data_IF_169479988677
#
_entry.id   IF_169479988677
#
_cell.length_a   1.000
_cell.length_b   1.000
_cell.length_c   1.000
_cell.angle_alpha   90.00
_cell.angle_beta   90.00
_cell.angle_gamma   90.00
#
_symmetry.space_group_name_H-M   'P 1'
#
loop_
_entity.id
_entity.type
_entity.pdbx_description
1 polymer ?
#
# COMPACT_ATOMS: atom_id res chain seq x y z
N UNK A 1 -18.02 3.24 -8.42
CA UNK A 1 -17.95 1.80 -7.92
C UNK A 1 -16.27 1.43 -8.28
N UNK A 2 -15.46 1.72 -6.89
CA UNK A 2 -13.57 1.60 -7.27
C UNK A 2 -13.59 0.23 -6.09
N UNK A 3 -12.86 -0.39 -6.34
CA UNK A 3 -12.15 -1.55 -6.04
C UNK A 3 -10.94 -0.99 -5.27
N UNK A 4 -10.81 -1.99 -4.07
CA UNK A 4 -9.70 -1.84 -3.80
C UNK A 4 -8.48 -2.74 -4.52
N UNK A 5 -7.05 -1.97 -5.24
CA UNK A 5 -6.41 -2.87 -6.23
C UNK A 5 -5.36 -2.97 -4.72
N UNK A 6 -4.74 -4.42 -5.14
CA UNK A 6 -3.46 -5.19 -4.58
C UNK A 6 -2.04 -4.34 -5.18
N UNK A 7 -1.42 -4.11 -4.16
CA UNK A 7 0.12 -3.62 -4.15
C UNK A 7 0.94 -3.86 -3.57
N UNK A 8 2.36 -3.89 -3.54
CA UNK A 8 3.49 -4.47 -3.11
C UNK A 8 3.95 -3.76 -2.59
N UNK A 9 4.23 -3.73 -1.23
CA UNK A 9 5.01 -2.20 -0.40
C UNK A 9 6.66 -2.37 -0.91
N UNK A 10 7.22 -1.43 -1.41
CA UNK A 10 8.59 -1.79 -1.74
C UNK A 10 9.16 -0.12 -0.82
N UNK A 11 8.82 0.27 0.05
CA UNK A 11 9.46 1.30 0.58
C UNK A 11 8.63 1.86 1.90
N UNK A 12 8.80 1.63 3.08
CA UNK A 12 7.55 2.51 3.81
C UNK A 12 8.64 3.70 4.55
N UNK A 13 8.10 4.89 4.70
CA UNK A 13 8.43 6.08 5.41
C UNK A 13 7.33 6.73 6.49
N UNK A 14 7.48 6.38 7.32
CA UNK A 14 6.53 6.49 8.44
C UNK A 14 5.24 6.11 8.18
N UNK A 15 4.27 7.31 8.32
CA UNK A 15 3.06 7.34 7.47
C UNK A 15 2.23 6.93 6.13
N UNK A 16 3.46 7.44 5.34
CA UNK A 16 3.55 7.04 3.95
C UNK A 16 4.25 5.89 3.61
N UNK A 17 3.98 5.11 2.28
CA UNK A 17 4.67 3.62 1.73
C UNK A 17 4.62 3.99 0.52
N UNK A 18 5.49 3.74 -0.14
CA UNK A 18 5.80 3.75 -1.70
C UNK A 18 5.31 2.12 -2.20
N UNK A 19 3.95 1.67 -2.58
CA UNK A 19 3.20 0.84 -2.89
C UNK A 19 3.51 0.97 -4.66
N UNK A 20 4.04 -0.29 -4.90
CA UNK A 20 4.27 -0.83 -6.31
C UNK A 20 3.13 -1.73 -7.18
N UNK A 21 2.07 -1.30 -8.15
CA UNK A 21 0.90 -1.62 -8.33
C UNK A 21 1.78 -2.22 -10.14
N UNK A 22 2.18 -3.43 -10.09
CA UNK A 22 2.46 -4.20 -11.51
C UNK A 22 3.34 -3.22 -12.07
N UNK A 23 4.52 -2.68 -11.85
CA UNK A 23 5.58 -1.78 -12.30
C UNK A 23 5.20 -0.13 -12.16
N UNK A 24 4.21 0.33 -11.80
CA UNK A 24 3.52 1.97 -11.60
C UNK A 24 3.91 1.80 -9.72
N UNK A 25 4.63 2.56 -9.38
CA UNK A 25 5.33 2.75 -8.00
C UNK A 25 4.19 4.15 -7.67
N UNK A 26 3.52 4.20 -6.73
CA UNK A 26 2.93 5.34 -5.80
C UNK A 26 3.11 5.44 -4.65
N UNK A 27 2.83 7.07 -4.24
CA UNK A 27 2.66 7.06 -3.09
C UNK A 27 1.49 7.05 -1.73
N UNK A 28 1.37 6.26 -1.09
CA UNK A 28 0.13 5.93 -0.21
C UNK A 28 0.34 5.95 1.10
N UNK A 29 -0.62 6.40 1.50
CA UNK A 29 -1.15 6.80 2.80
C UNK A 29 -1.12 5.28 3.88
N UNK A 30 -0.68 5.27 4.61
CA UNK A 30 -0.84 3.65 5.50
C UNK A 30 -1.92 4.05 6.72
N UNK A 31 -2.75 3.52 6.43
CA UNK A 31 -4.13 3.63 7.50
C UNK A 31 -3.93 2.69 8.10
N UNK A 32 -3.23 1.51 8.18
CA UNK A 32 -3.26 0.43 8.88
C UNK A 32 -1.69 0.14 9.49
N UNK A 33 -1.24 -0.37 10.85
CA UNK A 33 -0.38 -0.89 11.75
C UNK A 33 0.59 -1.79 10.90
N UNK A 34 1.91 -1.90 11.30
CA UNK A 34 2.38 -3.26 11.26
C UNK A 34 3.14 -3.25 9.61
N UNK A 35 2.47 -2.41 8.58
CA UNK A 35 3.17 -2.41 7.32
C UNK A 35 4.06 -2.62 7.02
N UNK A 36 5.19 -3.90 5.97
CA UNK A 36 6.71 -3.49 6.04
C UNK A 36 7.09 -3.80 4.35
N UNK A 37 8.20 -3.32 4.29
CA UNK A 37 8.86 -3.48 3.23
C UNK A 37 8.23 -5.10 2.50
N UNK A 38 7.51 -4.81 0.98
CA UNK A 38 7.30 -6.83 0.97
C UNK A 38 5.80 -6.94 0.86
N UNK A 39 5.40 -6.42 2.21
CA UNK A 39 4.14 -6.99 2.53
C UNK A 39 3.08 -6.07 1.07
N UNK A 40 1.97 -7.22 0.82
CA UNK A 40 1.04 -6.60 0.19
C UNK A 40 -0.14 -5.90 0.65
N UNK A 41 -0.53 -4.87 0.62
CA UNK A 41 -1.74 -3.77 0.63
C UNK A 41 -3.01 -3.52 0.11
N UNK A 42 -4.14 -3.52 0.44
CA UNK A 42 -5.14 -3.18 -0.33
C UNK A 42 -5.25 -1.61 -0.51
N UNK A 43 -5.35 -1.21 -1.37
CA UNK A 43 -5.13 0.62 -1.72
C UNK A 43 -6.90 1.04 -2.49
N UNK A 44 -7.11 2.21 -1.70
CA UNK A 44 -8.64 2.34 -2.05
C UNK A 44 -8.23 4.21 -2.03
N UNK A 45 -8.68 4.69 -2.85
CA UNK A 45 -8.20 5.98 -3.43
C UNK A 45 -6.81 6.42 -2.63
N UNK A 46 -5.97 6.01 -3.20
CA UNK A 46 -4.98 6.36 -2.31
C UNK A 46 -4.28 6.26 -0.86
N UNK A 47 -5.72 5.19 -0.20
CA UNK A 47 -4.99 4.83 1.16
C UNK A 47 -5.10 3.26 0.89
N UNK A 48 -3.67 2.67 1.86
CA UNK A 48 -3.90 1.58 2.06
C UNK A 48 -4.71 1.07 3.16
N UNK A 49 -5.81 0.47 3.04
CA UNK A 49 -6.83 -0.09 4.18
C UNK A 49 -6.81 -1.53 4.63
N UNK A 50 -6.05 -2.14 4.22
CA UNK A 50 -5.60 -3.68 4.84
C UNK A 50 -4.66 -4.09 4.15
N UNK A 51 -3.31 -5.02 5.10
CA UNK A 51 -2.41 -5.77 4.70
C UNK A 51 -3.15 -6.96 4.83
N UNK A 52 -2.91 -8.39 3.83
CA UNK A 52 -2.38 -9.46 3.70
C UNK A 52 -1.18 -9.72 4.04
N UNK A 53 -1.11 -10.43 4.78
CA UNK A 53 0.10 -11.21 5.56
C UNK A 53 1.52 -12.22 4.77
#
# INVERSE_FOLDING_TARGET
MCWAIPGKVVEVKGFLAKVDFEGSVKEVILAVDGVKEGDIVMVHAGVAITKMS
#
